data_IF_535585103329
#
_entry.id   IF_535585103329
#
_cell.length_a   1.000
_cell.length_b   1.000
_cell.length_c   1.000
_cell.angle_alpha   90.00
_cell.angle_beta   90.00
_cell.angle_gamma   90.00
#
_symmetry.space_group_name_H-M   'P 1'
#
loop_
_entity.id
_entity.type
_entity.pdbx_description
1 polymer ?
#
# COMPACT_ATOMS: atom_id res chain seq x y z
N UNK A 1 3.70 7.59 14.55
CA UNK A 1 4.36 8.54 15.32
C UNK A 1 5.76 8.41 14.92
N UNK A 2 6.72 9.46 14.42
CA UNK A 2 7.77 9.70 13.84
C UNK A 2 9.12 9.66 15.03
N UNK A 3 10.15 9.22 15.01
CA UNK A 3 11.40 9.47 16.10
C UNK A 3 12.68 9.69 15.37
N UNK A 4 12.74 10.79 15.20
CA UNK A 4 14.16 10.96 14.36
C UNK A 4 15.24 11.78 15.63
N UNK A 5 16.53 10.70 15.41
CA UNK A 5 17.55 11.18 16.08
C UNK A 5 18.62 11.48 15.00
N UNK A 6 18.89 13.17 15.10
CA UNK A 6 19.59 13.63 14.21
C UNK A 6 20.96 13.10 14.31
N UNK A 7 21.28 13.12 15.54
CA UNK A 7 23.11 12.69 15.85
C UNK A 7 23.55 11.04 15.21
N UNK A 8 22.70 10.04 15.09
CA UNK A 8 22.97 9.26 14.45
C UNK A 8 22.76 9.13 13.24
N UNK A 9 21.65 10.05 12.28
CA UNK A 9 21.07 10.37 11.18
C UNK A 9 19.51 8.96 10.87
N UNK A 10 19.34 9.02 11.98
CA UNK A 10 18.28 7.50 11.97
C UNK A 10 16.69 8.32 11.80
N UNK A 11 15.91 7.48 11.58
CA UNK A 11 14.01 7.96 12.06
C UNK A 11 13.80 6.51 12.03
N UNK A 12 12.76 5.66 13.39
CA UNK A 12 11.92 5.18 13.25
C UNK A 12 10.54 5.59 12.81
N UNK A 13 10.15 4.94 12.00
CA UNK A 13 8.75 5.36 11.69
C UNK A 13 7.42 5.07 12.00
N UNK A 14 7.60 3.70 12.79
CA UNK A 14 6.37 2.81 13.03
C UNK A 14 6.01 2.32 11.91
N UNK A 15 4.29 2.60 12.10
CA UNK A 15 3.58 1.63 11.06
C UNK A 15 3.28 2.70 10.10
N UNK A 16 3.79 4.21 9.72
CA UNK A 16 3.87 5.06 8.61
C UNK A 16 4.39 4.58 7.42
N UNK A 17 5.57 3.91 7.87
CA UNK A 17 6.60 3.16 6.56
C UNK A 17 6.34 2.16 6.27
N UNK A 18 5.94 0.99 4.71
CA UNK A 18 6.09 -0.40 4.89
C UNK A 18 7.11 -0.52 3.50
N UNK A 19 8.32 -1.26 3.81
CA UNK A 19 9.09 -1.30 3.09
C UNK A 19 8.72 -2.60 2.37
N UNK A 20 8.78 -2.96 1.00
CA UNK A 20 8.41 -4.37 -0.04
C UNK A 20 7.10 -4.52 0.41
N UNK A 21 6.23 -3.75 1.31
CA UNK A 21 5.10 -4.44 1.14
C UNK A 21 3.77 -3.23 1.08
N UNK A 22 2.77 -3.98 0.53
CA UNK A 22 1.57 -2.75 0.57
C UNK A 22 1.02 -2.38 1.99
N UNK A 23 0.82 -1.14 2.34
CA UNK A 23 0.64 -0.47 3.25
C UNK A 23 -1.22 -0.43 3.59
N UNK A 24 -1.46 -0.42 4.32
CA UNK A 24 -2.80 -0.67 5.31
C UNK A 24 -3.19 -0.05 5.99
N UNK A 25 -3.81 1.51 5.37
CA UNK A 25 -4.28 2.48 5.66
C UNK A 25 -6.07 2.28 6.83
N UNK A 26 -5.94 2.01 7.66
CA UNK A 26 -7.08 1.75 8.41
C UNK A 26 -7.45 3.11 8.44
N UNK A 27 -6.95 4.32 9.06
CA UNK A 27 -7.49 5.74 8.97
C UNK A 27 -6.33 7.02 8.53
N UNK A 28 -7.09 7.39 7.44
CA UNK A 28 -6.52 8.44 6.54
C UNK A 28 -7.09 9.98 7.48
N UNK A 29 -6.81 11.23 6.88
CA UNK A 29 -6.63 10.79 5.23
C UNK A 29 -5.12 10.37 4.71
N UNK A 30 -5.06 9.66 3.32
CA UNK A 30 -3.93 9.18 3.34
C UNK A 30 -2.64 10.29 2.51
N UNK A 31 -3.02 11.43 2.82
CA UNK A 31 -2.47 12.50 2.62
C UNK A 31 -1.89 12.67 3.76
N UNK A 32 -1.60 12.53 4.78
CA UNK A 32 -1.18 12.39 6.49
C UNK A 32 0.32 11.24 6.42
N UNK A 33 -0.02 9.95 5.12
CA UNK A 33 1.49 9.33 4.96
C UNK A 33 2.26 10.00 3.78
N UNK A 34 1.60 10.61 2.83
CA UNK A 34 2.29 11.33 1.80
C UNK A 34 3.06 12.43 2.39
N UNK A 35 2.46 13.38 3.71
CA UNK A 35 3.44 14.33 4.26
C UNK A 35 4.22 13.63 4.99
N UNK A 36 4.04 12.61 6.07
CA UNK A 36 5.02 12.30 6.87
C UNK A 36 6.32 11.60 5.93
N UNK A 37 5.78 11.32 4.52
CA UNK A 37 6.92 10.80 3.56
C UNK A 37 7.71 12.32 3.53
N UNK A 38 7.03 13.06 2.86
CA UNK A 38 8.02 14.42 2.30
C UNK A 38 8.53 15.13 3.77
N UNK A 39 8.74 14.71 5.12
CA UNK A 39 8.75 15.05 6.09
C UNK A 39 10.24 14.57 6.32
N UNK A 40 10.23 13.44 5.99
CA UNK A 40 11.17 12.02 5.94
C UNK A 40 12.24 12.36 5.05
N UNK A 41 11.88 12.90 3.71
CA UNK A 41 12.89 13.16 2.82
C UNK A 41 13.77 14.41 3.06
N UNK A 42 13.07 15.45 4.03
CA UNK A 42 13.43 16.24 3.70
C UNK A 42 14.55 16.70 5.63
N UNK A 43 14.46 15.66 5.97
CA UNK A 43 15.54 15.35 6.84
C UNK A 43 17.03 15.01 6.64
N UNK A 44 17.80 15.22 7.24
CA UNK A 44 19.22 14.60 7.21
C UNK A 44 19.31 13.20 7.79
N UNK A 45 19.03 12.33 7.23
CA UNK A 45 18.87 10.75 7.42
C UNK A 45 19.24 9.60 6.54
N UNK A 46 20.01 9.13 7.22
CA UNK A 46 20.86 8.09 6.26
C UNK A 46 20.51 6.69 6.60
N UNK A 47 19.52 6.27 7.55
CA UNK A 47 18.93 4.92 7.85
C UNK A 47 17.41 5.10 8.02
N UNK A 48 16.51 4.37 7.95
CA UNK A 48 15.09 4.45 7.78
C UNK A 48 14.66 3.30 8.81
N UNK A 49 13.89 3.06 9.91
CA UNK A 49 13.58 1.79 10.07
C UNK A 49 12.43 1.72 10.23
N UNK A 50 11.47 0.90 8.91
CA UNK A 50 10.35 0.93 9.09
C UNK A 50 9.65 0.62 10.11
N UNK A 51 7.97 0.18 10.21
CA UNK A 51 7.43 -0.90 11.09
C UNK A 51 7.53 -1.90 10.40
N UNK A 52 7.19 -2.50 8.98
CA UNK A 52 7.14 -3.33 8.43
C UNK A 52 8.12 -3.79 7.34
N UNK A 53 8.84 -4.44 7.15
CA UNK A 53 10.12 -4.61 6.15
C UNK A 53 11.84 -4.68 6.48
N UNK A 54 12.53 -4.79 5.78
CA UNK A 54 13.79 -4.54 6.00
C UNK A 54 14.57 -2.88 6.08
N UNK A 55 15.32 -2.77 7.04
CA UNK A 55 15.94 -1.43 7.19
C UNK A 55 16.05 -1.10 5.83
N UNK A 56 15.69 0.53 5.36
CA UNK A 56 15.87 1.27 4.15
C UNK A 56 16.73 2.93 4.29
N UNK A 57 16.67 3.47 3.27
CA UNK A 57 16.79 4.91 3.54
C UNK A 57 15.91 5.32 3.00
N UNK A 58 16.52 6.94 2.24
CA UNK A 58 15.25 7.79 1.57
C UNK A 58 14.66 7.28 0.00
N UNK A 59 15.12 6.12 -0.68
CA UNK A 59 14.61 5.45 -1.33
C UNK A 59 13.67 4.61 -0.85
N UNK A 60 13.25 3.64 0.38
CA UNK A 60 12.31 3.29 0.62
C UNK A 60 10.99 4.14 0.92
N UNK A 61 11.66 5.01 1.14
CA UNK A 61 10.09 6.60 1.53
C UNK A 61 10.15 7.09 0.70
N UNK A 62 10.57 7.26 -0.72
CA UNK A 62 10.25 7.43 -1.90
C UNK A 62 9.56 6.35 -2.36
N UNK A 63 9.96 4.97 -2.60
CA UNK A 63 9.38 4.47 -3.31
C UNK A 63 7.89 4.29 -2.25
N UNK A 64 7.33 3.97 -1.11
CA UNK A 64 5.85 4.02 -0.40
C UNK A 64 5.14 5.34 -0.67
N UNK A 65 5.66 6.83 -0.67
CA UNK A 65 5.57 8.26 -0.93
C UNK A 65 4.64 7.71 -2.77
N UNK A 66 5.62 7.15 -3.85
CA UNK A 66 5.03 7.01 -5.00
C UNK A 66 3.95 6.24 -4.82
N UNK A 67 3.64 5.00 -4.10
CA UNK A 67 2.70 4.24 -4.13
C UNK A 67 1.53 4.91 -3.75
N UNK A 68 1.58 5.21 -2.94
CA UNK A 68 0.49 6.36 -2.20
C UNK A 68 -0.14 7.23 -3.24
N UNK A 69 0.40 7.73 -3.67
CA UNK A 69 0.47 9.05 -4.75
C UNK A 69 -0.16 8.28 -5.45
N UNK A 70 -0.05 7.45 -6.13
CA UNK A 70 -0.33 6.34 -7.25
C UNK A 70 -1.86 6.35 -7.53
N UNK A 71 -1.98 5.36 -6.07
CA UNK A 71 -3.18 4.58 -5.73
C UNK A 71 -4.21 5.69 -5.27
N UNK A 72 -3.47 6.95 -5.03
CA UNK A 72 -4.88 8.12 -4.72
C UNK A 72 -5.18 8.63 -6.08
N UNK A 73 -4.62 8.85 -6.81
CA UNK A 73 -4.54 9.35 -8.06
C UNK A 73 -5.81 8.26 -9.05
N UNK A 74 -5.21 6.76 -8.79
CA UNK A 74 -5.80 5.68 -9.83
C UNK A 74 -7.76 5.91 -9.03
N UNK A 75 -7.38 5.04 -7.74
CA UNK A 75 -8.57 5.63 -6.97
C UNK A 75 -9.97 7.01 -7.37
N UNK A 76 -9.02 7.84 -7.41
CA UNK A 76 -10.06 9.25 -7.31
C UNK A 76 -10.43 9.12 -8.96
N UNK A 77 -9.90 8.21 -9.77
CA UNK A 77 -10.44 8.13 -11.30
C UNK A 77 -11.56 7.18 -11.35
N UNK A 78 -11.37 6.11 -10.79
CA UNK A 78 -12.34 5.51 -10.53
C UNK A 78 -13.88 5.75 -9.82
N UNK A 79 -13.73 6.21 -9.02
CA UNK A 79 -14.32 7.17 -7.59
C UNK A 79 -15.59 8.20 -8.84
N UNK A 80 -14.67 8.48 -9.53
CA UNK A 80 -15.23 9.70 -10.36
C UNK A 80 -16.53 9.19 -11.46
N UNK A 81 -15.96 8.01 -11.64
CA UNK A 81 -16.28 7.35 -12.81
C UNK A 81 -17.07 6.30 -12.42
N UNK A 82 -17.77 6.83 -10.93
CA UNK A 82 -19.16 5.90 -10.00
C UNK A 82 -18.82 4.05 -9.85
N UNK A 83 -17.66 3.60 -9.99
CA UNK A 83 -17.39 2.07 -10.00
C UNK A 83 -17.27 1.50 -8.38
N UNK A 84 -18.05 0.79 -7.88
CA UNK A 84 -17.70 0.19 -6.75
C UNK A 84 -16.47 0.04 -6.14
N UNK A 85 -16.55 0.08 -4.82
CA UNK A 85 -14.81 -0.10 -4.10
C UNK A 85 -14.09 -1.96 -4.93
N UNK A 86 -14.89 -2.43 -5.01
CA UNK A 86 -14.71 -3.86 -5.61
C UNK A 86 -14.00 -3.50 -7.00
N UNK A 87 -14.62 -2.44 -8.21
CA UNK A 87 -14.86 -2.76 -9.16
C UNK A 87 -13.02 -1.89 -9.71
N UNK A 88 -13.13 -0.81 -8.72
CA UNK A 88 -11.99 0.05 -8.63
C UNK A 88 -10.71 -0.68 -8.07
N UNK A 89 -10.58 -1.44 -7.25
CA UNK A 89 -9.69 -2.77 -6.79
C UNK A 89 -9.72 -3.42 -7.93
N UNK A 90 -10.01 -4.04 -8.40
CA UNK A 90 -9.76 -5.05 -9.51
C UNK A 90 -9.58 -4.62 -10.94
N UNK A 91 -9.48 -2.90 -11.27
CA UNK A 91 -8.99 -2.43 -11.85
C UNK A 91 -8.13 -1.54 -12.26
N UNK A 92 -7.81 -1.43 -10.73
CA UNK A 92 -5.74 -0.56 -10.61
C UNK A 92 -5.04 -1.86 -11.05
N UNK A 93 -4.29 -1.49 -12.03
CA UNK A 93 -2.96 -2.06 -11.82
C UNK A 93 -2.09 -1.41 -10.82
N UNK A 94 -1.42 -3.40 -10.73
CA UNK A 94 -0.59 -2.88 -9.22
C UNK A 94 0.72 -3.79 -9.86
N UNK A 95 1.31 -3.36 -11.20
CA UNK A 95 2.01 -4.04 -12.02
C UNK A 95 3.55 -3.52 -11.46
N UNK A 96 3.23 -2.45 -11.25
CA UNK A 96 4.98 -1.43 -10.54
C UNK A 96 5.33 -1.91 -9.30
N UNK A 97 4.28 -2.40 -8.69
CA UNK A 97 4.81 -2.95 -7.01
C UNK A 97 4.12 -4.74 -6.85
N UNK A 98 4.27 -5.16 -8.36
CA UNK A 98 4.27 -6.81 -8.31
C UNK A 98 4.80 -7.39 -6.99
N UNK A 99 6.34 -6.97 -7.21
CA UNK A 99 7.01 -7.70 -6.36
C UNK A 99 6.82 -7.03 -4.45
N UNK A 100 5.93 -6.55 -4.11
CA UNK A 100 5.53 -6.26 -2.96
C UNK A 100 4.84 -7.07 -2.30
N UNK A 101 4.76 -7.53 -1.09
CA UNK A 101 4.20 -8.37 -0.12
C UNK A 101 2.72 -7.63 0.02
N UNK A 102 1.52 -8.62 0.38
CA UNK A 102 0.19 -7.94 1.29
C UNK A 102 -0.76 -7.18 0.15
N UNK A 103 -0.83 -7.44 -0.96
CA UNK A 103 -1.35 -6.77 -2.15
C UNK A 103 -2.60 -6.46 -1.69
N UNK A 104 -3.53 -7.15 -1.22
CA UNK A 104 -4.88 -7.76 -1.01
C UNK A 104 -5.58 -6.11 -0.08
N UNK A 105 -4.39 -6.21 0.86
CA UNK A 105 -4.46 -4.31 1.81
C UNK A 105 -4.85 -3.06 1.08
N UNK A 106 -4.71 -3.65 -0.40
CA UNK A 106 -5.41 -2.07 -1.41
C UNK A 106 -6.59 -2.10 -0.77
N UNK A 107 -7.22 -2.97 -0.84
CA UNK A 107 -9.10 -2.96 -0.20
C UNK A 107 -9.04 -1.77 0.41
N UNK A 108 -8.44 -1.90 1.65
CA UNK A 108 -8.51 -1.04 2.99
C UNK A 108 -7.71 0.13 2.77
N UNK A 109 -6.79 0.22 1.77
CA UNK A 109 -6.48 2.08 1.45
C UNK A 109 -7.17 2.67 0.08
N UNK A 110 -7.66 1.82 -0.90
CA UNK A 110 -8.73 2.24 -1.52
C UNK A 110 -10.54 2.72 -0.70
N UNK A 111 -10.66 1.64 0.05
CA UNK A 111 -11.82 2.16 1.05
C UNK A 111 -11.58 3.23 2.04
N UNK A 112 -10.48 3.64 2.12
CA UNK A 112 -10.48 4.70 2.56
C UNK A 112 -10.16 6.12 1.96
N UNK A 113 -9.56 5.81 0.63
CA UNK A 113 -9.74 6.74 -0.32
C UNK A 113 -11.22 7.76 -0.71
N UNK A 114 -12.27 6.24 -0.72
CA UNK A 114 -13.20 6.20 -1.03
C UNK A 114 -13.90 7.34 -0.66
N UNK A 115 -14.05 6.75 1.19
CA UNK A 115 -14.80 7.44 2.62
C UNK A 115 -13.97 8.92 2.26
N UNK A 116 -12.81 9.13 2.01
CA UNK A 116 -12.44 10.76 2.32
C UNK A 116 -13.04 11.65 0.99
N UNK A 117 -13.03 10.66 -0.27
CA UNK A 117 -13.74 11.70 -1.41
C UNK A 117 -15.16 11.83 -1.31
N UNK A 118 -16.48 11.06 -0.77
CA UNK A 118 -17.56 10.75 -0.26
C UNK A 118 -17.87 12.23 0.93
N UNK A 119 -16.81 12.08 1.71
CA UNK A 119 -16.92 12.83 3.29
C UNK A 119 -17.36 11.57 3.99
N UNK A 120 -17.43 10.43 4.03
CA UNK A 120 -18.02 9.77 4.64
C UNK A 120 -16.84 9.68 5.82
N UNK A 121 -17.44 9.79 7.35
CA UNK A 121 -16.44 9.53 8.40
C UNK A 121 -16.93 8.59 9.14
N UNK A 122 -17.88 7.63 8.29
CA UNK A 122 -17.98 6.27 9.36
C UNK A 122 -16.87 5.15 9.44
N UNK A 123 -17.17 4.59 10.58
CA UNK A 123 -16.10 3.48 10.62
C UNK A 123 -15.56 2.51 9.49
N UNK A 124 -14.89 2.39 9.28
CA UNK A 124 -14.66 0.95 8.00
C UNK A 124 -15.45 -0.29 8.67
N UNK A 125 -16.45 -0.70 8.08
CA UNK A 125 -16.66 -2.48 7.60
C UNK A 125 -15.81 -3.65 7.87
N UNK A 126 -14.63 -3.23 9.05
CA UNK A 126 -13.37 -4.43 8.78
C UNK A 126 -13.94 -5.92 8.51
N UNK A 127 -14.82 -6.27 9.08
CA UNK A 127 -15.36 -7.79 8.60
C UNK A 127 -15.41 -7.84 6.91
N UNK A 128 -16.24 -6.65 6.31
CA UNK A 128 -16.47 -7.07 4.52
C UNK A 128 -14.89 -6.34 4.37
N UNK A 129 -14.17 -5.95 4.90
CA UNK A 129 -12.91 -5.83 4.31
C UNK A 129 -11.84 -6.69 4.62
N UNK A 130 -11.89 -7.52 5.52
CA UNK A 130 -11.06 -8.62 5.38
C UNK A 130 -11.74 -9.81 4.65
N UNK A 131 -13.32 -10.18 4.69
CA UNK A 131 -13.62 -10.80 3.74
C UNK A 131 -13.01 -10.67 2.31
N UNK A 132 -12.86 -9.52 1.91
CA UNK A 132 -12.49 -8.81 0.65
C UNK A 132 -10.77 -8.96 -0.01
N UNK A 133 -10.61 -8.93 1.09
CA UNK A 133 -8.82 -9.29 1.09
C UNK A 133 -8.30 -11.00 0.78
N UNK A 134 -9.61 -11.10 1.44
CA UNK A 134 -9.40 -12.95 1.49
C UNK A 134 -9.67 -13.76 0.11
N UNK A 135 -10.63 -13.12 -0.33
CA UNK A 135 -10.61 -13.22 -1.69
C UNK A 135 -9.66 -12.65 -2.88
N UNK A 136 -9.54 -11.50 -2.82
CA UNK A 136 -8.32 -11.02 -3.75
C UNK A 136 -6.59 -12.22 -3.60
N UNK A 137 -6.72 -12.66 -2.17
CA UNK A 137 -5.72 -13.56 -2.08
C UNK A 137 -5.95 -14.61 -2.66
N UNK A 138 -7.21 -15.39 -2.86
CA UNK A 138 -7.61 -16.23 -3.47
C UNK A 138 -7.43 -16.13 -4.55
N UNK A 139 -8.07 -15.35 -5.80
CA UNK A 139 -7.69 -15.00 -6.94
C UNK A 139 -6.57 -14.79 -7.36
N UNK A 140 -5.73 -14.31 -6.41
CA UNK A 140 -4.23 -14.11 -7.08
C UNK A 140 -3.24 -15.92 -6.94
N UNK A 141 -3.91 -16.27 -5.99
CA UNK A 141 -3.34 -17.54 -6.25
C UNK A 141 -3.91 -18.31 -7.12
N UNK A 142 -5.33 -18.60 -7.24
CA UNK A 142 -5.48 -19.16 -8.75
C UNK A 142 -4.75 -18.89 -10.10
N UNK A 143 -4.78 -17.64 -10.26
CA UNK A 143 -3.90 -17.04 -11.12
C UNK A 143 -2.40 -17.03 -11.21
N UNK A 144 -2.19 -17.68 -10.10
CA UNK A 144 -0.71 -17.84 -9.96
C UNK A 144 -0.18 -18.99 -10.20
N UNK A 145 -0.45 -19.76 -9.07
CA UNK A 145 -1.00 -21.60 -8.46
C UNK A 145 -1.04 -22.36 -10.48
N UNK A 146 -1.39 -21.38 -11.28
CA UNK A 146 -1.52 -22.41 -12.62
C UNK A 146 -0.83 -23.30 -13.14
N UNK A 147 0.63 -22.95 -12.78
CA UNK A 147 1.84 -24.09 -12.97
C UNK A 147 1.73 -24.86 -11.67
N UNK A 148 1.14 -26.70 -11.84
CA UNK A 148 0.95 -27.83 -11.09
C UNK A 148 1.98 -28.11 -11.35
N UNK A 149 2.59 -29.10 -10.71
CA UNK A 149 4.34 -30.02 -10.77
C UNK A 149 4.27 -30.63 -12.20
N UNK A 150 3.66 -30.65 -13.58
CA UNK A 150 3.73 -31.43 -14.13
C UNK A 150 3.99 -30.32 -15.82
N UNK A 151 3.92 -28.98 -15.63
CA UNK A 151 4.19 -27.96 -16.66
C UNK A 151 5.93 -28.30 -16.97
N UNK A 152 5.85 -29.28 -18.00
CA UNK A 152 7.08 -30.08 -18.76
C UNK A 152 7.24 -28.40 -19.67
N UNK A 153 8.11 -27.68 -18.78
CA UNK A 153 8.77 -26.82 -20.35
C UNK A 153 10.48 -26.72 -19.55
N UNK A 154 11.20 -27.10 -20.41
CA UNK A 154 12.69 -27.18 -20.51
C UNK A 154 13.22 -25.67 -20.00
N UNK A 155 13.89 -25.53 -19.08
CA UNK A 155 14.92 -24.15 -19.28
C UNK A 155 15.95 -24.18 -20.08
N UNK A 156 16.70 -23.97 -21.20
CA UNK A 156 17.54 -23.67 -21.59
C UNK A 156 18.61 -22.10 -21.08
#
# INVERSE_FOLDING_TARGET
MLAYIPDDKIVYTGDILFNGGHPIVWAGPVDNWINACDLMLGWDVDVVVPGHGPITDKSGVRALKHYLEYVKAEARKRYDEGMTLEQAVDDISLKEFNSWTDAERIYVTVNNLYQEFSGDTSPPDSVKLFGLMARYEERQKMLHGGCGPNCGHSHH
#
